data_IF_831451189826
#
_entry.id   IF_831451189826
#
_cell.length_a   1.000
_cell.length_b   1.000
_cell.length_c   1.000
_cell.angle_alpha   90.00
_cell.angle_beta   90.00
_cell.angle_gamma   90.00
#
_symmetry.space_group_name_H-M   'P 1'
#
loop_
_entity.id
_entity.type
_entity.pdbx_description
1 polymer ?
#
# COMPACT_ATOMS: atom_id res chain seq x y z
N UNK A 1 -23.42 -2.52 13.82
CA UNK A 1 -22.93 -3.42 12.89
C UNK A 1 -21.85 -3.88 13.74
N UNK A 2 -21.64 -5.52 13.92
CA UNK A 2 -20.54 -5.70 15.02
C UNK A 2 -19.49 -6.25 13.52
N UNK A 3 -18.11 -6.87 14.46
CA UNK A 3 -16.62 -6.30 13.78
C UNK A 3 -16.90 -7.43 12.14
N UNK A 4 -17.31 -8.71 12.60
CA UNK A 4 -17.43 -9.74 11.04
C UNK A 4 -18.10 -8.99 10.57
N UNK A 5 -19.24 -8.04 10.00
CA UNK A 5 -20.23 -7.11 9.25
C UNK A 5 -19.36 -6.12 8.84
N UNK A 6 -19.06 -6.00 9.87
CA UNK A 6 -17.58 -4.59 9.26
C UNK A 6 -16.62 -4.71 8.23
N UNK A 7 -16.31 -5.92 8.23
CA UNK A 7 -14.93 -6.35 7.66
C UNK A 7 -15.95 -7.12 6.64
N UNK A 8 -17.15 -7.53 6.45
CA UNK A 8 -17.39 -8.56 5.14
C UNK A 8 -17.85 -6.70 4.28
N UNK A 9 -18.34 -5.86 4.70
CA UNK A 9 -18.53 -4.68 4.44
C UNK A 9 -17.47 -4.49 3.31
N UNK A 10 -16.37 -3.78 4.18
CA UNK A 10 -14.85 -3.49 3.85
C UNK A 10 -14.41 -4.60 2.42
N UNK A 11 -14.04 -6.22 2.86
CA UNK A 11 -13.78 -6.78 1.58
C UNK A 11 -14.81 -6.66 0.44
N UNK A 12 -16.33 -6.48 0.76
CA UNK A 12 -17.09 -6.55 -0.58
C UNK A 12 -16.99 -4.82 -1.28
N UNK A 13 -16.71 -3.88 -0.37
CA UNK A 13 -16.26 -2.94 -1.16
C UNK A 13 -14.97 -2.74 -1.89
N UNK A 14 -14.16 -3.28 -1.19
CA UNK A 14 -12.90 -3.51 -2.31
C UNK A 14 -12.77 -4.23 -3.03
N UNK A 15 -13.56 -5.11 -3.24
CA UNK A 15 -13.53 -5.87 -4.26
C UNK A 15 -14.05 -5.28 -5.48
N UNK A 16 -15.17 -4.60 -5.28
CA UNK A 16 -16.23 -3.92 -6.47
C UNK A 16 -15.29 -2.59 -6.70
N UNK A 17 -15.15 -1.43 -5.59
CA UNK A 17 -14.29 -0.54 -5.93
C UNK A 17 -12.45 -0.15 -5.90
N UNK A 18 -12.15 -1.28 -5.31
CA UNK A 18 -10.87 -1.46 -5.53
C UNK A 18 -10.52 -1.01 -3.94
N UNK A 19 -8.89 -1.62 -3.24
CA UNK A 19 -8.53 -1.26 -2.05
C UNK A 19 -8.30 0.25 -1.67
N UNK A 20 -7.92 1.00 -2.51
CA UNK A 20 -7.39 2.52 -2.36
C UNK A 20 -8.80 3.80 -2.28
N UNK A 21 -9.87 3.36 -2.72
CA UNK A 21 -11.14 3.66 -2.66
C UNK A 21 -11.43 3.73 -1.33
N UNK A 22 -11.53 2.11 -0.98
CA UNK A 22 -12.46 1.86 0.31
C UNK A 22 -11.42 2.44 1.35
N UNK A 23 -10.51 2.43 1.46
CA UNK A 23 -9.71 2.26 2.89
C UNK A 23 -9.83 4.51 2.72
N UNK A 24 -9.78 5.34 1.81
CA UNK A 24 -9.33 6.71 1.52
C UNK A 24 -10.99 7.37 2.24
N UNK A 25 -12.15 6.47 1.30
CA UNK A 25 -13.32 6.93 2.39
C UNK A 25 -13.55 6.33 3.95
N UNK A 26 -12.91 5.40 4.34
CA UNK A 26 -13.20 4.70 5.58
C UNK A 26 -12.20 5.43 6.41
N UNK A 27 -11.21 5.30 6.20
CA UNK A 27 -9.97 5.81 7.19
C UNK A 27 -9.33 7.08 6.95
N UNK A 28 -9.29 7.83 5.76
CA UNK A 28 -8.26 8.80 5.37
C UNK A 28 -6.74 7.78 5.08
N UNK A 29 -6.19 9.09 5.28
CA UNK A 29 -4.64 8.95 4.78
C UNK A 29 -3.75 8.41 6.39
N UNK A 30 -3.94 8.63 7.46
CA UNK A 30 -3.69 7.96 8.30
C UNK A 30 -4.04 6.60 8.81
N UNK A 31 -3.78 5.71 8.33
CA UNK A 31 -4.17 4.11 8.79
C UNK A 31 -2.85 3.53 8.71
N UNK A 32 -2.85 3.09 9.74
CA UNK A 32 -1.96 1.58 10.39
C UNK A 32 -2.30 0.45 9.38
N UNK A 33 -1.41 -0.13 8.15
CA UNK A 33 -1.51 -1.29 7.84
C UNK A 33 -0.59 -2.38 7.89
N UNK A 34 -0.21 -3.63 7.41
CA UNK A 34 0.83 -4.04 7.76
C UNK A 34 0.25 -5.32 6.63
N UNK A 35 1.41 -5.63 5.62
CA UNK A 35 1.23 -6.61 4.25
C UNK A 35 2.85 -7.40 4.10
N UNK A 36 2.41 -8.48 4.32
CA UNK A 36 3.66 -9.54 3.52
C UNK A 36 3.94 -9.45 2.12
N UNK A 37 5.09 -9.13 1.62
CA UNK A 37 5.56 -9.04 0.41
C UNK A 37 6.39 -10.77 -0.10
N UNK A 38 6.29 -11.33 -1.00
CA UNK A 38 7.15 -12.62 -1.18
C UNK A 38 8.19 -12.19 -2.28
N UNK A 39 9.19 -12.90 -1.66
CA UNK A 39 10.55 -12.72 -2.39
C UNK A 39 10.47 -12.41 -4.07
N UNK A 40 9.65 -13.30 -4.44
CA UNK A 40 9.63 -12.87 -6.14
C UNK A 40 8.77 -11.72 -6.51
N UNK A 41 7.76 -11.04 -5.46
CA UNK A 41 7.26 -9.97 -5.45
C UNK A 41 8.14 -8.65 -5.23
N UNK A 42 9.33 -8.96 -4.58
CA UNK A 42 9.96 -7.58 -4.20
C UNK A 42 11.21 -7.66 -4.86
N UNK A 43 11.50 -8.79 -5.78
CA UNK A 43 12.42 -8.76 -7.01
C UNK A 43 11.73 -7.67 -8.21
N UNK A 44 10.34 -7.78 -8.29
CA UNK A 44 10.04 -6.99 -9.89
C UNK A 44 10.64 -5.34 -9.22
N UNK A 45 10.00 -4.86 -10.59
CA UNK A 45 10.45 -3.22 -10.62
C UNK A 45 9.49 -2.15 -10.08
N UNK A 46 9.94 -1.25 -9.70
CA UNK A 46 8.72 -0.21 -9.18
C UNK A 46 7.57 0.17 -10.10
N UNK A 47 7.78 -0.15 -11.56
CA UNK A 47 7.36 0.17 -12.67
C UNK A 47 6.18 -0.63 -12.79
N UNK A 48 5.83 -1.41 -11.68
CA UNK A 48 4.52 -2.31 -11.38
C UNK A 48 3.67 -1.53 -10.66
N UNK A 49 3.98 -0.90 -9.86
CA UNK A 49 2.66 0.58 -9.48
C UNK A 49 2.61 1.26 -10.07
N UNK A 50 2.58 2.07 -11.41
CA UNK A 50 2.27 2.70 -12.28
C UNK A 50 2.26 3.80 -11.51
N UNK A 51 3.45 4.41 -11.03
CA UNK A 51 3.38 5.67 -10.20
C UNK A 51 3.39 6.80 -11.15
N UNK A 52 3.18 7.98 -10.85
CA UNK A 52 3.32 9.41 -11.87
C UNK A 52 4.83 9.20 -12.32
N UNK A 53 5.12 10.26 -13.40
CA UNK A 53 6.32 10.21 -13.68
C UNK A 53 7.60 11.21 -12.53
N UNK A 54 6.96 11.84 -11.89
CA UNK A 54 7.56 12.95 -10.69
C UNK A 54 7.87 11.79 -9.52
N UNK A 55 7.11 10.58 -9.08
CA UNK A 55 7.03 9.76 -8.14
C UNK A 55 8.37 9.08 -8.46
N UNK A 56 7.92 8.04 -9.33
CA UNK A 56 8.78 7.14 -9.85
C UNK A 56 10.35 7.89 -10.49
N UNK A 57 10.48 9.18 -10.95
CA UNK A 57 11.77 9.71 -11.08
C UNK A 57 12.57 9.96 -9.73
N UNK A 58 11.77 10.36 -8.50
CA UNK A 58 12.61 10.68 -7.44
C UNK A 58 13.37 9.25 -7.05
N UNK A 59 12.05 8.28 -6.67
CA UNK A 59 12.68 7.38 -6.24
C UNK A 59 14.12 6.28 -7.05
N UNK A 60 13.85 6.85 -8.24
CA UNK A 60 15.14 6.11 -9.07
C UNK A 60 15.89 6.66 -8.77
N UNK A 61 15.83 8.08 -8.78
CA UNK A 61 17.16 8.92 -8.13
C UNK A 61 17.91 8.54 -6.07
N UNK A 62 17.33 8.32 -5.76
CA UNK A 62 17.56 7.42 -4.93
C UNK A 62 17.70 6.44 -4.70
N UNK A 63 18.04 5.66 -5.98
CA UNK A 63 18.61 4.44 -6.13
C UNK A 63 17.42 3.28 -5.98
N UNK A 64 16.15 3.81 -5.60
CA UNK A 64 15.19 2.50 -5.32
C UNK A 64 14.39 2.15 -6.82
N UNK A 65 15.19 0.73 -7.26
CA UNK A 65 14.49 0.34 -8.73
C UNK A 65 13.61 -0.62 -8.55
N UNK A 66 13.22 -1.36 -6.84
CA UNK A 66 12.50 -2.82 -7.53
C UNK A 66 11.61 -2.40 -6.28
N UNK A 67 10.34 -2.90 -6.19
CA UNK A 67 9.53 -3.01 -4.95
C UNK A 67 10.28 -3.54 -3.30
N UNK A 68 11.23 -4.70 -3.44
CA UNK A 68 12.22 -4.35 -2.23
C UNK A 68 12.66 -3.37 -1.95
N UNK A 69 13.52 -2.86 -2.40
CA UNK A 69 14.19 -1.54 -1.96
C UNK A 69 13.12 -0.65 -1.68
N UNK A 70 12.01 -0.70 -2.52
CA UNK A 70 11.16 0.56 -1.66
C UNK A 70 9.84 0.03 -0.35
N UNK A 71 10.09 -0.83 -0.26
CA UNK A 71 9.59 -1.43 1.47
C UNK A 71 10.66 -0.91 2.11
N UNK A 72 11.99 -1.74 1.63
CA UNK A 72 12.75 -1.34 2.88
C UNK A 72 13.35 0.23 2.88
N UNK A 73 12.62 1.33 2.16
CA UNK A 73 12.78 2.57 2.26
C UNK A 73 11.85 2.94 3.28
N UNK A 74 10.91 2.30 2.89
CA UNK A 74 9.57 3.20 3.66
C UNK A 74 9.18 2.24 5.31
N UNK A 75 10.31 1.01 5.60
CA UNK A 75 10.71 0.25 6.94
C UNK A 75 11.68 1.15 7.60
N UNK A 76 12.54 1.93 7.00
CA UNK A 76 13.62 2.72 7.83
C UNK A 76 13.27 3.92 7.58
N UNK A 77 12.29 4.33 7.42
CA UNK A 77 11.58 5.66 7.01
C UNK A 77 12.69 6.59 6.35
N UNK A 78 13.21 5.84 4.98
CA UNK A 78 14.40 6.46 4.49
C UNK A 78 13.25 7.72 3.28
N UNK A 79 12.32 6.88 3.43
CA UNK A 79 11.55 7.67 2.20
C UNK A 79 11.42 9.42 2.20
N UNK A 80 11.32 9.55 3.28
CA UNK A 80 10.83 11.18 3.69
C UNK A 80 12.21 11.85 3.82
N UNK A 81 13.46 11.02 3.75
CA UNK A 81 14.45 11.94 3.45
C UNK A 81 15.21 12.37 2.25
N UNK A 82 14.33 11.74 1.39
CA UNK A 82 14.52 12.00 -0.28
C UNK A 82 13.93 13.35 -0.50
N UNK A 83 15.07 13.93 -1.63
CA UNK A 83 15.22 15.03 -1.74
C UNK A 83 13.75 15.35 -2.77
N UNK A 84 13.03 16.21 -2.60
CA UNK A 84 12.03 16.91 -3.76
C UNK A 84 11.39 15.71 -3.84
N UNK A 85 10.58 14.73 -2.63
CA UNK A 85 9.40 13.97 -2.93
C UNK A 85 8.77 14.73 -1.78
N UNK A 86 7.58 15.19 -2.44
CA UNK A 86 6.82 15.88 -1.40
C UNK A 86 5.50 15.03 -1.17
N UNK A 87 4.83 15.82 -0.41
CA UNK A 87 3.83 14.79 0.70
C UNK A 87 2.78 13.97 -0.29
N UNK A 88 2.69 14.80 -1.15
CA UNK A 88 1.16 14.25 -2.39
C UNK A 88 1.86 13.02 -3.04
N UNK A 89 3.52 13.48 -3.71
CA UNK A 89 3.81 11.68 -3.89
C UNK A 89 4.17 10.70 -2.72
N UNK A 90 4.59 11.09 -1.73
CA UNK A 90 4.59 10.05 -0.34
C UNK A 90 3.27 9.36 -0.69
N UNK A 91 2.61 10.12 -0.43
CA UNK A 91 1.04 9.51 -0.24
C UNK A 91 0.83 8.72 -1.64
N UNK A 92 0.83 8.90 -2.63
CA UNK A 92 0.61 7.96 -3.77
C UNK A 92 1.63 6.86 -3.59
N UNK A 93 2.61 6.83 -3.67
CA UNK A 93 3.86 6.09 -3.16
C UNK A 93 3.04 4.72 -2.04
N UNK A 94 2.90 5.67 -1.06
CA UNK A 94 2.83 4.51 0.24
C UNK A 94 0.75 3.93 -0.45
N UNK A 95 0.13 4.36 -1.15
CA UNK A 95 -1.36 4.30 -1.89
C UNK A 95 -1.12 2.82 -2.53
N UNK A 96 0.00 3.10 -3.69
CA UNK A 96 0.49 2.50 -4.70
C UNK A 96 0.59 0.61 -4.15
N UNK A 97 2.23 1.06 -3.48
CA UNK A 97 2.24 -0.04 -2.69
C UNK A 97 1.55 -1.03 -1.25
N UNK A 98 0.83 -0.66 -1.23
CA UNK A 98 0.05 -0.99 -0.39
C UNK A 98 -1.53 -2.00 -1.49
N UNK A 99 -2.01 -1.33 -2.26
CA UNK A 99 -2.46 -1.80 -3.15
C UNK A 99 -2.10 -2.60 -4.09
N UNK A 100 -0.73 -3.07 -4.19
CA UNK A 100 -0.01 -3.79 -5.34
C UNK A 100 -0.12 -5.06 -3.91
N UNK A 101 0.47 -5.17 -3.01
CA UNK A 101 0.54 -5.92 -2.17
C UNK A 101 -0.90 -6.81 -1.73
N UNK A 102 -1.90 -5.78 -1.63
CA UNK A 102 -3.11 -6.51 -1.33
C UNK A 102 -3.97 -7.04 -2.24
N UNK A 103 -4.00 -7.01 -3.74
CA UNK A 103 -4.12 -7.53 -4.94
C UNK A 103 -3.58 -8.81 -5.38
N UNK A 104 -2.38 -9.01 -4.58
CA UNK A 104 -1.67 -10.01 -4.68
C UNK A 104 -2.20 -10.91 -3.66
N UNK A 105 -2.91 -11.01 -2.56
CA UNK A 105 -3.74 -12.01 -1.89
C UNK A 105 -4.52 -12.26 -1.93
N UNK A 106 -4.91 -13.92 -1.78
CA UNK A 106 -6.18 -14.87 -1.62
C UNK A 106 -7.20 -13.99 -1.14
N UNK A 107 -8.21 -14.37 -0.83
CA UNK A 107 -9.65 -14.13 -0.69
C UNK A 107 -9.40 -14.08 1.04
N UNK A 108 -9.14 -15.19 1.73
CA UNK A 108 -8.90 -15.51 2.69
C UNK A 108 -7.83 -14.51 3.63
N UNK A 109 -6.61 -14.18 2.98
CA UNK A 109 -6.07 -13.36 2.97
C UNK A 109 -6.06 -11.86 2.94
N UNK A 110 -7.21 -11.22 2.10
CA UNK A 110 -7.38 -10.37 1.97
C UNK A 110 -8.25 -9.89 3.17
N UNK A 111 -9.41 -10.98 3.58
CA UNK A 111 -10.60 -11.14 4.81
C UNK A 111 -9.26 -10.57 6.22
N UNK A 112 -8.60 -11.41 6.21
CA UNK A 112 -7.02 -11.63 7.16
C UNK A 112 -6.94 -9.94 7.32
N UNK A 113 -6.34 -9.28 6.22
CA UNK A 113 -5.89 -8.08 6.18
C UNK A 113 -7.25 -6.37 6.61
N UNK A 114 -8.51 -7.33 6.21
CA UNK A 114 -9.64 -6.10 7.13
C UNK A 114 -9.47 -6.92 8.46
N UNK A 115 -9.88 -7.83 9.44
CA UNK A 115 -9.78 -7.99 10.20
C UNK A 115 -8.74 -7.29 11.30
N UNK A 116 -7.18 -7.08 10.93
CA UNK A 116 -6.36 -6.10 11.41
C UNK A 116 -6.21 -5.02 11.27
N UNK A 117 -6.97 -4.27 10.09
CA UNK A 117 -6.88 -2.93 9.88
C UNK A 117 -8.20 -2.78 10.80
N UNK A 118 -9.21 -3.25 10.92
CA UNK A 118 -10.37 -3.19 12.00
C UNK A 118 -10.02 -2.89 13.53
N UNK A 119 -9.30 -4.23 13.53
CA UNK A 119 -8.90 -4.28 15.07
C UNK A 119 -8.12 -3.41 15.35
N UNK A 120 -6.85 -2.65 14.53
CA UNK A 120 -6.00 -1.91 14.98
C UNK A 120 -5.99 0.03 14.48
N UNK A 121 -7.38 0.29 13.74
CA UNK A 121 -8.05 1.43 13.70
C UNK A 121 -8.75 1.64 14.43
#
# INVERSE_FOLDING_TARGET
MNKNEVVSTLLDTANKYGLVSTLHETYGHNIKVSLGYSKSDCDLSIDELMLSVRSQNALRRAGIFTIGNLIEALSNEDLMKIRNLGAKSFREIKTKILAFGYERLSQSEKRNFFIYLVENN
#
